data_IF_885940136201
#
_entry.id   IF_885940136201
#
_cell.length_a   1.000
_cell.length_b   1.000
_cell.length_c   1.000
_cell.angle_alpha   90.00
_cell.angle_beta   90.00
_cell.angle_gamma   90.00
#
_symmetry.space_group_name_H-M   'P 1'
#
loop_
_entity.id
_entity.type
_entity.pdbx_description
1 polymer ?
#
# COMPACT_ATOMS: atom_id res chain seq x y z
N UNK A 1 21.89 -22.12 -12.37
CA UNK A 1 22.95 -21.39 -12.20
C UNK A 1 22.78 -19.85 -12.59
N UNK A 2 23.19 -19.72 -14.22
CA UNK A 2 22.87 -18.14 -14.52
C UNK A 2 21.18 -17.32 -14.11
N UNK A 3 20.68 -18.52 -13.68
CA UNK A 3 19.49 -17.66 -13.60
C UNK A 3 19.22 -16.84 -12.30
N UNK A 4 19.54 -17.78 -11.01
CA UNK A 4 19.83 -17.41 -9.55
C UNK A 4 21.13 -15.90 -9.92
N UNK A 5 22.10 -15.89 -10.53
CA UNK A 5 22.85 -14.86 -10.41
C UNK A 5 22.36 -13.74 -10.71
N UNK A 6 21.62 -13.94 -12.34
CA UNK A 6 20.88 -12.80 -12.46
C UNK A 6 19.63 -12.52 -11.81
N UNK A 7 19.34 -13.32 -11.02
CA UNK A 7 18.01 -12.71 -9.75
C UNK A 7 18.42 -11.96 -8.84
N UNK A 8 19.79 -12.68 -8.44
CA UNK A 8 20.60 -11.83 -7.16
C UNK A 8 20.72 -10.45 -7.75
N UNK A 9 21.83 -10.23 -8.84
CA UNK A 9 22.05 -8.90 -9.48
C UNK A 9 20.93 -7.80 -9.58
N UNK A 10 19.56 -8.33 -10.51
CA UNK A 10 18.44 -7.74 -10.10
C UNK A 10 17.84 -7.37 -8.84
N UNK A 11 18.11 -8.48 -8.00
CA UNK A 11 17.48 -8.61 -6.51
C UNK A 11 18.16 -7.25 -5.70
N UNK A 12 20.04 -7.36 -5.83
CA UNK A 12 20.86 -6.11 -5.09
C UNK A 12 20.54 -4.65 -5.64
N UNK A 13 20.32 -4.19 -6.82
CA UNK A 13 20.16 -2.97 -7.90
C UNK A 13 18.34 -2.90 -7.01
N UNK A 14 17.50 -3.46 -7.05
CA UNK A 14 16.07 -3.25 -6.36
C UNK A 14 16.56 -2.79 -4.81
N UNK A 15 17.08 -3.91 -4.59
CA UNK A 15 17.34 -3.28 -2.92
C UNK A 15 17.86 -2.40 -2.49
N UNK A 16 19.01 -1.81 -3.09
CA UNK A 16 19.34 -0.51 -3.21
C UNK A 16 18.68 0.76 -3.59
N UNK A 17 17.49 0.49 -4.60
CA UNK A 17 16.96 1.77 -5.09
C UNK A 17 15.78 1.64 -3.87
N UNK A 18 15.25 0.70 -3.16
CA UNK A 18 14.40 0.31 -2.12
C UNK A 18 15.15 1.20 -0.92
N UNK A 19 16.63 0.73 -0.79
CA UNK A 19 17.03 1.68 0.78
C UNK A 19 17.13 3.16 0.14
N UNK A 20 17.54 4.08 -0.94
CA UNK A 20 17.58 5.30 -1.26
C UNK A 20 16.05 5.92 -1.00
N UNK A 21 14.93 5.23 -1.51
CA UNK A 21 13.69 5.51 -0.89
C UNK A 21 13.70 5.62 0.82
N UNK A 22 14.04 4.40 1.37
CA UNK A 22 14.19 4.06 2.79
C UNK A 22 14.46 5.49 3.58
N UNK A 23 15.74 6.13 2.96
CA UNK A 23 15.90 7.14 3.75
C UNK A 23 15.77 8.52 3.18
N UNK A 24 14.96 8.76 2.09
CA UNK A 24 14.42 10.43 1.72
C UNK A 24 13.15 10.06 2.69
N UNK A 25 12.83 8.58 2.44
CA UNK A 25 11.34 8.65 3.50
C UNK A 25 11.37 8.72 4.99
N UNK A 26 12.71 8.53 5.59
CA UNK A 26 13.09 9.00 7.13
C UNK A 26 13.59 10.14 7.31
N UNK A 27 13.93 11.09 5.91
CA UNK A 27 14.71 12.31 6.01
C UNK A 27 13.37 13.21 6.31
N UNK A 28 12.27 13.20 5.89
CA UNK A 28 11.01 13.95 6.04
C UNK A 28 10.05 13.80 6.81
N UNK A 29 10.31 12.60 8.14
CA UNK A 29 9.79 12.50 9.06
C UNK A 29 10.49 12.96 10.42
N UNK A 30 12.36 13.18 10.04
CA UNK A 30 12.93 13.69 10.80
C UNK A 30 13.27 15.30 10.32
N UNK A 31 12.81 15.90 9.88
CA UNK A 31 12.64 17.28 9.84
C UNK A 31 12.85 18.05 11.11
N UNK A 32 12.14 17.29 12.57
CA UNK A 32 12.19 17.56 13.46
C UNK A 32 13.22 17.37 14.65
N UNK A 33 14.24 16.58 14.27
CA UNK A 33 15.46 16.43 15.26
C UNK A 33 16.92 16.36 14.90
N UNK A 34 17.45 16.77 15.50
CA UNK A 34 18.68 16.41 14.81
C UNK A 34 19.76 14.90 15.18
N UNK A 35 19.92 14.89 14.18
CA UNK A 35 20.24 13.43 14.15
C UNK A 35 21.91 13.47 14.32
N UNK A 36 22.57 12.39 15.19
CA UNK A 36 24.05 12.08 14.90
C UNK A 36 24.31 10.96 13.29
N UNK A 37 24.68 11.78 12.52
CA UNK A 37 25.43 10.87 11.16
C UNK A 37 26.14 9.58 11.83
N UNK A 38 26.64 8.42 11.55
CA UNK A 38 27.27 7.51 11.80
C UNK A 38 27.50 6.47 10.35
N UNK A 39 28.65 6.69 9.97
CA UNK A 39 28.98 6.19 8.35
C UNK A 39 29.15 4.66 8.26
N UNK A 40 29.02 3.95 9.41
CA UNK A 40 28.90 2.50 9.77
C UNK A 40 27.71 2.23 9.69
N UNK A 41 26.70 3.03 9.99
CA UNK A 41 25.50 2.71 10.36
C UNK A 41 24.25 2.76 9.19
N UNK A 42 25.14 4.03 8.23
CA UNK A 42 24.87 4.14 6.70
C UNK A 42 25.44 2.74 5.56
N UNK A 43 26.17 2.33 6.14
CA UNK A 43 27.33 0.94 5.46
C UNK A 43 25.81 -0.16 5.98
N UNK A 44 25.19 0.02 7.06
CA UNK A 44 24.94 -1.50 7.59
C UNK A 44 23.65 -1.54 7.02
N UNK A 45 22.69 -0.45 6.99
CA UNK A 45 21.23 -0.05 6.48
C UNK A 45 21.37 -0.31 4.86
N UNK A 46 22.51 0.12 4.49
CA UNK A 46 22.71 -0.47 2.62
C UNK A 46 22.88 -1.43 2.28
N UNK A 47 24.22 -2.23 3.18
CA UNK A 47 24.09 -3.79 3.04
C UNK A 47 22.79 -4.21 3.34
N UNK A 48 21.86 -4.19 4.09
CA UNK A 48 20.63 -5.18 4.96
C UNK A 48 19.66 -4.73 3.53
N UNK A 49 20.03 -3.75 3.05
CA UNK A 49 18.38 -3.47 1.81
C UNK A 49 18.96 -3.94 0.62
N UNK A 50 20.12 -3.87 0.24
CA UNK A 50 20.78 -4.86 -1.04
C UNK A 50 21.12 -5.89 -0.55
N UNK A 51 20.79 -6.61 0.49
CA UNK A 51 21.03 -8.30 0.92
C UNK A 51 19.59 -9.16 0.87
N UNK A 52 18.47 -7.66 1.22
CA UNK A 52 16.55 -8.13 1.31
C UNK A 52 16.61 -8.21 -0.29
N UNK A 53 17.06 -7.34 -1.19
CA UNK A 53 16.41 -6.74 -2.30
C UNK A 53 17.17 -8.60 -2.92
N UNK A 54 18.41 -8.81 -3.08
CA UNK A 54 19.11 -9.76 -3.43
C UNK A 54 18.24 -11.26 -3.07
N UNK A 55 18.20 -11.73 -2.26
CA UNK A 55 17.18 -12.56 -2.02
C UNK A 55 15.53 -12.81 -2.28
N UNK A 56 15.19 -11.35 -2.00
CA UNK A 56 13.80 -11.28 -3.30
C UNK A 56 14.14 -11.53 -4.37
N UNK A 57 14.82 -11.51 -5.45
CA UNK A 57 15.90 -11.90 -6.93
C UNK A 57 15.53 -13.20 -7.29
N UNK A 58 16.49 -13.69 -5.86
CA UNK A 58 16.67 -14.79 -6.04
C UNK A 58 15.33 -16.04 -6.02
N UNK A 59 14.51 -15.67 -4.85
CA UNK A 59 13.26 -16.17 -4.64
C UNK A 59 12.26 -16.21 -6.32
N UNK A 60 12.40 -15.00 -6.56
CA UNK A 60 11.25 -14.72 -7.69
C UNK A 60 12.08 -15.37 -8.99
N UNK A 61 13.82 -15.78 -9.20
CA UNK A 61 14.24 -16.79 -10.22
C UNK A 61 13.47 -18.14 -9.74
N UNK A 62 13.56 -18.68 -8.53
CA UNK A 62 13.19 -19.90 -8.36
C UNK A 62 11.09 -20.11 -8.56
N UNK A 63 10.57 -19.52 -9.39
CA UNK A 63 9.46 -19.00 -9.46
C UNK A 63 8.70 -18.41 -8.68
N UNK A 64 9.07 -17.98 -7.38
CA UNK A 64 7.79 -17.21 -6.35
C UNK A 64 7.39 -15.86 -6.88
N UNK A 65 6.51 -15.57 -7.18
CA UNK A 65 5.53 -14.00 -7.99
C UNK A 65 4.53 -13.90 -7.04
N UNK A 66 4.82 -13.35 -5.63
CA UNK A 66 3.88 -12.62 -5.18
C UNK A 66 2.94 -11.51 -5.71
N UNK A 67 1.85 -11.02 -5.31
CA UNK A 67 1.14 -9.67 -6.53
C UNK A 67 2.10 -8.95 -5.23
N UNK A 68 1.78 -7.70 -5.80
CA UNK A 68 2.77 -6.61 -4.55
C UNK A 68 2.04 -5.89 -3.70
N UNK A 69 0.90 -6.62 -3.61
CA UNK A 69 -0.12 -6.32 -2.43
C UNK A 69 0.76 -7.00 -1.27
N UNK A 70 1.23 -8.06 -1.51
CA UNK A 70 2.07 -8.98 -0.58
C UNK A 70 3.98 -8.55 -0.39
N UNK A 71 4.28 -8.80 -1.61
CA UNK A 71 6.01 -8.73 -1.67
C UNK A 71 6.45 -7.22 -0.85
N UNK A 72 5.17 -6.30 -1.20
CA UNK A 72 6.01 -5.11 -0.72
C UNK A 72 6.00 -4.62 0.71
N UNK A 73 5.14 -5.50 1.48
CA UNK A 73 4.84 -5.43 2.72
C UNK A 73 5.79 -5.98 3.18
N UNK A 74 5.61 -7.67 2.91
CA UNK A 74 6.61 -8.76 3.40
C UNK A 74 7.90 -7.94 3.21
N UNK A 75 8.76 -7.93 2.02
CA UNK A 75 9.83 -7.01 1.57
C UNK A 75 10.06 -6.00 2.51
N UNK A 76 9.45 -5.06 2.92
CA UNK A 76 9.50 -3.93 4.14
C UNK A 76 9.91 -4.43 5.49
N UNK A 77 9.15 -5.28 6.04
CA UNK A 77 9.16 -6.70 7.36
C UNK A 77 10.30 -7.40 7.40
N UNK A 78 10.69 -7.84 6.18
CA UNK A 78 11.78 -8.06 6.29
C UNK A 78 13.80 -7.47 6.37
N UNK A 79 13.47 -6.08 5.96
CA UNK A 79 13.85 -5.35 6.06
C UNK A 79 14.30 -4.52 7.55
N UNK A 80 12.96 -4.46 7.97
CA UNK A 80 12.37 -4.29 9.50
C UNK A 80 13.49 -5.10 10.53
N UNK A 81 13.06 -6.36 10.45
CA UNK A 81 13.44 -7.40 10.87
C UNK A 81 15.08 -7.46 10.99
N UNK A 82 15.77 -7.34 9.56
CA UNK A 82 17.71 -7.67 9.63
C UNK A 82 17.97 -5.98 10.24
N UNK A 83 17.31 -5.14 10.42
CA UNK A 83 18.32 -3.66 11.15
C UNK A 83 18.00 -3.77 12.47
N UNK A 84 16.15 -4.26 13.39
CA UNK A 84 15.85 -3.70 14.05
C UNK A 84 15.35 -5.43 15.13
N UNK A 85 15.89 -6.28 14.10
CA UNK A 85 15.30 -7.35 15.05
C UNK A 85 13.83 -7.77 15.14
N UNK A 86 13.25 -8.75 15.56
CA UNK A 86 11.92 -9.28 16.13
C UNK A 86 11.18 -7.95 16.53
N UNK A 87 11.95 -6.94 17.52
CA UNK A 87 11.68 -5.92 18.20
C UNK A 87 11.00 -4.82 17.09
N UNK A 88 12.08 -3.99 16.39
CA UNK A 88 11.48 -3.40 15.25
C UNK A 88 10.03 -3.66 14.45
N UNK A 89 9.93 -5.27 14.03
CA UNK A 89 8.48 -5.59 13.55
C UNK A 89 7.47 -5.15 14.64
N UNK A 90 7.67 -5.71 15.65
CA UNK A 90 6.71 -5.45 17.06
C UNK A 90 6.35 -4.45 16.96
N UNK A 91 6.69 -3.06 17.11
CA UNK A 91 6.98 -1.59 17.35
C UNK A 91 5.76 -1.42 15.77
N UNK A 92 6.12 -1.87 14.60
CA UNK A 92 5.19 -1.53 13.24
C UNK A 92 3.80 -1.98 13.63
N UNK A 93 4.07 -3.45 13.61
CA UNK A 93 2.30 -4.29 13.76
C UNK A 93 2.06 -4.57 14.91
N UNK A 94 2.25 -3.86 16.00
CA UNK A 94 1.71 -4.01 17.31
C UNK A 94 1.87 -2.80 17.61
N UNK A 95 0.58 -1.71 18.02
CA UNK A 95 0.67 0.05 18.51
C UNK A 95 1.01 0.30 19.74
N UNK A 96 0.85 -0.91 20.50
CA UNK A 96 0.72 -0.35 21.70
C UNK A 96 2.10 -0.48 22.56
N UNK A 97 3.43 -1.11 21.35
CA UNK A 97 4.38 -0.43 21.80
C UNK A 97 4.93 0.61 21.15
N UNK A 98 4.00 1.24 20.09
CA UNK A 98 5.15 2.61 19.90
C UNK A 98 3.82 3.56 19.64
N UNK A 99 3.71 4.46 20.08
CA UNK A 99 2.87 6.05 20.22
C UNK A 99 2.89 6.20 18.59
N UNK A 100 4.24 6.39 17.84
CA UNK A 100 4.68 6.48 17.00
C UNK A 100 4.63 5.42 15.72
N UNK A 101 4.22 4.34 16.01
CA UNK A 101 4.11 3.12 15.25
C UNK A 101 3.85 3.63 13.62
N UNK A 102 2.70 4.17 13.30
CA UNK A 102 2.53 4.57 11.94
C UNK A 102 4.23 5.44 11.31
N UNK A 103 4.72 6.12 11.89
CA UNK A 103 6.12 6.77 11.29
C UNK A 103 7.05 5.88 11.55
N UNK A 104 7.04 4.90 12.23
CA UNK A 104 7.79 3.58 12.48
C UNK A 104 7.83 2.94 10.92
N UNK A 105 6.35 2.62 10.28
CA UNK A 105 6.19 1.90 9.49
C UNK A 105 6.39 2.38 8.03
N UNK A 106 6.58 3.76 7.68
CA UNK A 106 6.71 4.42 6.66
C UNK A 106 7.81 3.93 5.96
N UNK A 107 8.67 4.22 6.31
CA UNK A 107 10.34 3.91 5.97
C UNK A 107 10.42 2.58 5.04
N UNK A 108 10.06 1.61 5.91
CA UNK A 108 9.89 -0.15 5.91
C UNK A 108 9.04 -0.29 4.48
N UNK A 109 7.72 0.53 4.39
CA UNK A 109 6.68 0.49 3.30
C UNK A 109 7.21 0.88 2.53
N UNK A 110 7.65 2.42 2.31
CA UNK A 110 8.44 2.61 0.96
C UNK A 110 9.46 1.70 0.70
N UNK A 111 10.27 1.50 1.45
CA UNK A 111 11.20 0.00 1.04
C UNK A 111 11.10 -0.88 0.32
N UNK A 112 9.87 -2.01 0.72
CA UNK A 112 9.53 -2.69 0.17
C UNK A 112 8.81 -2.91 -0.93
N UNK A 113 7.99 -1.67 -1.41
CA UNK A 113 7.23 -1.16 -2.57
C UNK A 113 7.94 -1.13 -3.27
N UNK A 114 9.14 -0.23 -3.15
CA UNK A 114 9.91 0.53 -3.89
C UNK A 114 11.09 -0.90 -4.60
N UNK A 115 11.52 -1.78 -3.53
CA UNK A 115 12.14 -2.75 -3.90
C UNK A 115 11.48 -3.60 -5.08
N UNK A 116 9.97 -3.94 -5.17
CA UNK A 116 9.06 -4.80 -5.36
C UNK A 116 9.45 -4.04 -6.60
N UNK A 117 8.98 -3.39 -6.44
CA UNK A 117 8.60 -2.19 -8.37
C UNK A 117 9.87 -2.47 -9.27
N UNK A 118 11.25 -1.79 -8.29
CA UNK A 118 12.59 -1.39 -9.43
C UNK A 118 12.46 -3.25 -9.57
N UNK A 119 12.44 -4.65 -8.87
CA UNK A 119 12.71 -5.79 -9.37
C UNK A 119 11.75 -6.18 -10.31
N UNK A 120 10.68 -5.94 -10.63
CA UNK A 120 9.43 -6.43 -11.47
C UNK A 120 10.03 -5.64 -12.81
N UNK A 121 10.34 -4.55 -12.61
CA UNK A 121 10.36 -3.81 -13.79
C UNK A 121 11.84 -3.96 -14.62
N UNK A 122 12.84 -4.31 -13.31
CA UNK A 122 14.46 -5.04 -14.09
C UNK A 122 13.90 -6.11 -14.99
N UNK A 123 13.11 -7.10 -13.97
CA UNK A 123 12.79 -8.55 -14.89
C UNK A 123 12.27 -8.26 -16.28
N UNK A 124 11.37 -7.44 -16.15
CA UNK A 124 10.61 -7.42 -17.37
C UNK A 124 11.67 -7.10 -18.50
N UNK A 125 12.30 -6.24 -18.59
CA UNK A 125 13.26 -5.51 -19.41
C UNK A 125 13.95 -6.54 -19.82
N UNK A 126 14.49 -7.32 -18.83
CA UNK A 126 15.86 -8.62 -19.16
C UNK A 126 14.65 -9.40 -19.75
N UNK A 127 13.43 -9.78 -19.75
CA UNK A 127 12.88 -10.89 -20.61
C UNK A 127 12.47 -10.25 -21.72
N UNK A 128 12.52 -9.21 -22.35
CA UNK A 128 12.36 -8.63 -23.33
C UNK A 128 10.82 -8.23 -23.85
N UNK A 129 10.21 -7.63 -22.55
CA UNK A 129 8.95 -8.15 -22.64
C UNK A 129 8.34 -6.23 -22.47
N UNK A 130 7.47 -5.68 -23.86
CA UNK A 130 7.07 -4.81 -23.90
C UNK A 130 6.88 -3.60 -22.72
N UNK A 131 7.53 -2.57 -22.63
CA UNK A 131 7.35 -1.52 -21.31
C UNK A 131 5.89 -1.59 -21.32
N UNK A 132 5.18 -1.96 -20.52
CA UNK A 132 4.09 -1.17 -20.11
C UNK A 132 3.99 0.50 -19.66
N UNK A 133 3.07 0.85 -20.34
CA UNK A 133 2.87 2.45 -20.48
C UNK A 133 2.77 2.93 -18.77
N UNK A 134 3.76 4.02 -18.52
CA UNK A 134 3.45 4.53 -16.78
C UNK A 134 2.24 5.05 -16.56
N UNK A 135 2.12 5.11 -15.34
CA UNK A 135 0.68 5.61 -15.26
C UNK A 135 0.58 7.32 -15.59
N UNK A 136 -0.69 7.75 -15.57
CA UNK A 136 -0.77 8.90 -16.40
C UNK A 136 -0.97 10.07 -14.79
N UNK A 137 -0.76 11.22 -15.17
CA UNK A 137 -1.01 12.10 -13.28
C UNK A 137 -2.38 11.82 -13.25
N UNK A 138 -3.53 11.80 -14.07
CA UNK A 138 -5.11 11.66 -14.05
C UNK A 138 -5.11 10.14 -13.00
N UNK A 139 -4.44 9.05 -13.74
CA UNK A 139 -4.20 7.63 -13.24
C UNK A 139 -3.85 7.18 -11.43
N UNK A 140 -2.84 8.35 -10.95
CA UNK A 140 -2.39 9.02 -9.88
C UNK A 140 -3.28 9.02 -8.84
N UNK A 141 -3.91 10.67 -9.59
CA UNK A 141 -4.97 11.17 -8.81
C UNK A 141 -5.97 10.07 -8.56
N UNK A 142 -6.68 9.58 -9.73
CA UNK A 142 -7.72 8.17 -9.17
C UNK A 142 -7.02 7.16 -7.91
N UNK A 143 -5.94 6.67 -8.54
CA UNK A 143 -5.49 5.62 -7.38
C UNK A 143 -5.28 6.80 -5.91
N UNK A 144 -4.81 7.86 -6.03
CA UNK A 144 -5.19 8.73 -4.51
C UNK A 144 -6.56 8.23 -4.17
N UNK A 145 -7.51 8.76 -4.97
CA UNK A 145 -8.89 8.83 -4.63
C UNK A 145 -9.51 7.15 -3.92
N UNK A 146 -8.93 6.53 -4.63
CA UNK A 146 -9.06 4.78 -4.57
C UNK A 146 -8.68 4.58 -3.00
N UNK A 147 -7.38 5.26 -2.35
CA UNK A 147 -6.87 4.74 -1.80
C UNK A 147 -7.36 5.69 -0.35
N UNK A 148 -7.62 7.06 -0.87
CA UNK A 148 -8.40 7.66 0.38
C UNK A 148 -9.90 7.07 0.56
N UNK A 149 -10.24 6.28 -0.41
CA UNK A 149 -11.74 5.54 0.51
C UNK A 149 -11.47 4.75 0.51
N UNK A 150 -10.92 3.34 0.31
CA UNK A 150 -10.09 2.46 1.64
C UNK A 150 -9.66 3.13 3.10
N UNK A 151 -9.29 4.40 2.72
CA UNK A 151 -8.48 4.40 4.20
C UNK A 151 -9.68 5.09 4.92
N UNK A 152 -10.72 5.76 4.32
CA UNK A 152 -11.81 6.07 5.34
C UNK A 152 -12.60 4.69 5.84
N UNK A 153 -12.88 3.77 4.47
CA UNK A 153 -13.73 2.43 4.73
C UNK A 153 -12.41 1.43 3.92
N UNK A 154 -12.36 0.02 4.45
CA UNK A 154 -11.51 -0.33 4.36
C UNK A 154 -11.70 -1.39 3.03
N UNK A 155 -13.04 -1.70 2.67
CA UNK A 155 -13.66 -2.13 1.60
C UNK A 155 -14.25 -1.52 0.23
N UNK A 156 -14.57 -0.57 0.36
CA UNK A 156 -15.44 0.60 -0.62
C UNK A 156 -14.23 0.81 -1.75
N UNK A 157 -12.81 1.08 -1.75
CA UNK A 157 -11.96 0.65 -2.73
C UNK A 157 -12.22 -0.40 -3.72
N UNK A 158 -12.35 -1.13 -2.50
CA UNK A 158 -12.40 -2.94 -3.89
C UNK A 158 -14.01 -2.94 -4.31
N UNK A 159 -14.84 -2.27 -3.79
CA UNK A 159 -16.04 -2.15 -3.95
C UNK A 159 -16.24 -1.29 -5.45
N UNK A 160 -15.70 -0.31 -5.23
CA UNK A 160 -15.63 0.50 -6.41
C UNK A 160 -15.17 -0.48 -7.71
N UNK A 161 -14.32 -0.61 -7.48
CA UNK A 161 -13.85 -1.78 -8.46
C UNK A 161 -14.54 -2.70 -9.26
N UNK A 162 -15.38 -3.45 -8.04
CA UNK A 162 -15.88 -4.39 -8.64
C UNK A 162 -17.14 -3.98 -9.31
N UNK A 163 -17.52 -2.70 -8.79
CA UNK A 163 -19.41 -2.50 -9.38
C UNK A 163 -18.95 -1.77 -11.07
N UNK A 164 -17.43 -1.36 -11.20
CA UNK A 164 -17.00 -0.32 -12.28
C UNK A 164 -16.14 -1.53 -13.32
N UNK A 165 -15.65 -2.87 -12.98
CA UNK A 165 -15.05 -3.69 -13.67
C UNK A 165 -16.05 -4.90 -14.29
N UNK A 166 -15.83 -5.38 -15.10
CA UNK A 166 -16.43 -6.89 -16.02
C UNK A 166 -15.56 -7.57 -16.26
N UNK A 167 -15.57 -9.09 -16.35
CA UNK A 167 -15.05 -10.22 -16.37
C UNK A 167 -14.13 -10.04 -17.24
N UNK A 168 -14.23 -9.52 -18.88
CA UNK A 168 -13.00 -9.29 -19.75
C UNK A 168 -12.03 -8.44 -19.40
N UNK A 169 -12.45 -7.79 -18.21
CA UNK A 169 -11.52 -6.36 -17.87
C UNK A 169 -9.90 -7.32 -17.93
N UNK A 170 -8.68 -6.58 -18.00
CA UNK A 170 -7.60 -6.63 -18.04
C UNK A 170 -7.07 -7.09 -16.87
N UNK A 171 -6.00 -7.82 -16.11
CA UNK A 171 -5.97 -8.30 -14.53
C UNK A 171 -6.67 -8.93 -14.01
N UNK A 172 -6.23 -9.86 -12.71
CA UNK A 172 -7.11 -10.37 -11.85
C UNK A 172 -7.94 -10.28 -11.17
N UNK A 173 -7.60 -9.16 -10.58
CA UNK A 173 -8.79 -8.37 -9.42
C UNK A 173 -9.97 -7.65 -10.35
N UNK A 174 -9.52 -6.85 -11.59
CA UNK A 174 -10.63 -6.30 -12.04
C UNK A 174 -11.65 -7.58 -12.84
N UNK A 175 -10.88 -8.84 -13.37
CA UNK A 175 -11.90 -9.76 -14.14
C UNK A 175 -12.97 -10.80 -12.91
N UNK A 176 -12.16 -10.77 -12.08
CA UNK A 176 -12.98 -11.54 -10.83
C UNK A 176 -13.93 -11.08 -10.40
N UNK A 177 -13.62 -9.63 -10.12
CA UNK A 177 -14.51 -8.71 -9.04
C UNK A 177 -15.87 -8.20 -9.98
N UNK A 178 -15.72 -8.21 -11.21
CA UNK A 178 -16.86 -7.57 -12.24
C UNK A 178 -17.39 -8.80 -12.54
N UNK A 179 -17.30 -9.63 -11.98
CA UNK A 179 -18.39 -10.61 -12.47
C UNK A 179 -19.67 -10.71 -11.08
N UNK A 180 -21.35 -11.25 -11.20
CA UNK A 180 -22.24 -10.88 -10.31
C UNK A 180 -21.56 -11.50 -9.03
N UNK A 181 -20.85 -12.49 -9.17
CA UNK A 181 -20.45 -13.03 -7.38
C UNK A 181 -19.37 -11.97 -7.08
N UNK A 182 -18.86 -11.63 -8.04
CA UNK A 182 -17.47 -10.78 -7.04
C UNK A 182 -18.35 -9.25 -6.60
N UNK A 183 -18.94 -8.65 -7.34
CA UNK A 183 -20.11 -7.18 -7.50
C UNK A 183 -20.63 -7.47 -6.09
N UNK A 184 -21.27 -8.87 -6.15
CA UNK A 184 -22.17 -9.34 -4.86
C UNK A 184 -21.53 -9.69 -3.52
N UNK A 185 -20.57 -10.33 -3.45
CA UNK A 185 -19.54 -10.21 -2.10
C UNK A 185 -19.07 -8.97 -2.17
N UNK A 186 -18.11 -8.17 -2.89
CA UNK A 186 -17.36 -6.85 -2.41
C UNK A 186 -18.73 -5.98 -1.86
N UNK A 187 -19.94 -6.11 -2.49
CA UNK A 187 -20.95 -5.20 -1.95
C UNK A 187 -21.35 -5.28 -0.61
N UNK A 188 -21.18 -6.89 -0.13
CA UNK A 188 -22.14 -7.36 1.34
C UNK A 188 -20.83 -7.39 1.89
N UNK A 189 -19.48 -7.41 1.65
CA UNK A 189 -18.43 -7.06 2.46
C UNK A 189 -18.64 -5.27 3.09
N UNK A 190 -18.46 -4.61 2.43
CA UNK A 190 -19.01 -3.24 2.25
C UNK A 190 -19.73 -2.83 3.51
N UNK A 191 -21.32 -3.61 2.53
CA UNK A 191 -22.25 -3.05 3.68
C UNK A 191 -21.99 -4.07 5.42
N UNK A 192 -21.45 -4.42 4.99
CA UNK A 192 -20.98 -5.85 6.31
C UNK A 192 -19.88 -4.73 7.31
N UNK A 193 -19.00 -3.74 6.93
CA UNK A 193 -17.93 -3.18 7.10
C UNK A 193 -18.81 -2.11 7.67
N UNK A 194 -20.12 -1.10 7.05
CA UNK A 194 -20.95 -0.17 7.72
C UNK A 194 -21.72 -0.53 9.14
N UNK A 195 -22.04 -1.96 8.93
CA UNK A 195 -22.64 -2.86 10.21
C UNK A 195 -21.65 -2.76 11.24
N UNK A 196 -20.57 -3.24 11.05
CA UNK A 196 -19.77 -3.78 11.81
C UNK A 196 -19.08 -2.22 12.41
N UNK A 197 -18.81 -1.42 12.04
CA UNK A 197 -18.77 0.03 12.68
C UNK A 197 -19.64 0.46 13.43
N UNK A 198 -21.12 -0.39 13.83
CA UNK A 198 -21.74 0.11 14.90
C UNK A 198 -21.73 -0.48 16.24
N UNK A 199 -20.71 -1.98 16.11
CA UNK A 199 -21.12 -2.76 16.96
C UNK A 199 -20.10 -2.01 18.32
N UNK A 200 -20.25 -2.39 19.32
CA UNK A 200 -19.41 -2.58 20.37
C UNK A 200 -17.83 -3.27 20.38
N UNK A 201 -16.96 -3.16 20.38
CA UNK A 201 -15.97 -3.37 20.70
C UNK A 201 -14.86 -3.57 18.97
N UNK A 202 -15.38 -2.98 18.24
CA UNK A 202 -14.54 -3.08 17.12
C UNK A 202 -12.98 -2.09 17.24
N UNK A 203 -12.00 -2.84 16.91
CA UNK A 203 -10.98 -2.16 16.94
C UNK A 203 -10.19 -1.23 16.22
N UNK A 204 -9.82 -0.57 17.17
CA UNK A 204 -9.33 1.41 16.39
C UNK A 204 -8.78 1.00 15.13
N UNK A 205 -9.26 2.00 14.22
CA UNK A 205 -9.09 2.59 12.80
C UNK A 205 -7.34 2.49 12.66
N UNK A 206 -6.69 2.85 13.67
CA UNK A 206 -5.29 3.19 13.87
C UNK A 206 -4.88 1.85 14.54
N UNK A 207 -5.34 1.22 14.98
CA UNK A 207 -4.58 -0.11 14.82
C UNK A 207 -4.36 -1.08 14.01
N UNK A 208 -3.11 -1.50 13.80
CA UNK A 208 -2.86 -2.93 12.75
C UNK A 208 -3.85 -3.42 11.70
N UNK A 209 -4.26 -4.40 13.29
CA UNK A 209 -6.12 -4.74 12.63
C UNK A 209 -6.40 -4.01 11.17
N UNK A 210 -6.77 -2.69 11.85
CA UNK A 210 -7.61 -1.73 11.20
C UNK A 210 -6.98 -0.89 9.88
N UNK A 211 -5.57 -0.80 9.96
CA UNK A 211 -4.52 0.42 8.98
C UNK A 211 -4.50 -0.89 7.96
N UNK A 212 -4.01 -2.01 8.42
CA UNK A 212 -3.10 -3.00 7.12
C UNK A 212 -4.49 -3.56 6.13
N UNK A 213 -5.34 -3.57 6.49
CA UNK A 213 -6.57 -4.09 5.32
C UNK A 213 -6.76 -2.69 4.71
N UNK A 214 -6.81 -1.52 4.97
CA UNK A 214 -6.82 -0.31 4.25
C UNK A 214 -6.06 0.24 3.49
N UNK A 215 -4.77 0.05 4.11
CA UNK A 215 -3.48 -0.08 3.10
C UNK A 215 -3.47 -1.03 1.84
N UNK A 216 -3.46 -2.30 2.46
CA UNK A 216 -3.62 -3.30 1.26
C UNK A 216 -4.81 -3.31 0.34
N UNK A 217 -5.64 -3.13 0.49
CA UNK A 217 -7.04 -2.80 -0.40
C UNK A 217 -7.13 -1.62 -0.96
N UNK A 218 -6.43 -0.45 -0.29
CA UNK A 218 -6.32 1.05 -1.34
C UNK A 218 -5.35 0.61 -2.10
N UNK A 219 -3.89 0.19 -1.69
CA UNK A 219 -3.37 -0.39 -2.81
C UNK A 219 -3.45 -1.36 -4.12
N UNK A 220 -4.25 -2.53 -3.87
CA UNK A 220 -5.09 -3.31 -4.44
C UNK A 220 -5.93 -2.61 -6.02
N UNK A 221 -6.92 -1.86 -4.89
CA UNK A 221 -7.66 -1.25 -6.10
C UNK A 221 -7.26 -0.59 -6.86
N UNK A 222 -6.24 0.18 -6.44
CA UNK A 222 -5.55 1.12 -6.87
C UNK A 222 -4.57 0.86 -8.29
N UNK A 223 -4.32 -0.36 -7.84
CA UNK A 223 -3.25 -1.21 -8.83
C UNK A 223 -4.58 -2.02 -9.81
N UNK A 224 -5.54 -2.17 -9.36
CA UNK A 224 -6.68 -2.70 -10.66
C UNK A 224 -6.78 -2.48 -11.56
N UNK A 225 -6.97 -0.86 -11.02
CA UNK A 225 -7.78 -0.13 -12.07
C UNK A 225 -6.85 0.28 -12.71
N UNK A 226 -5.55 1.21 -12.84
CA UNK A 226 -4.51 0.89 -13.02
C UNK A 226 -4.06 -0.03 -14.74
N UNK A 227 -4.16 -1.04 -14.11
CA UNK A 227 -4.37 -2.53 -14.30
C UNK A 227 -5.08 -2.53 -15.82
N UNK A 228 -6.35 -2.16 -15.38
CA UNK A 228 -8.14 -2.27 -16.46
C UNK A 228 -7.74 -1.28 -17.05
N UNK A 229 -6.77 -0.08 -17.25
CA UNK A 229 -6.65 0.84 -18.03
C UNK A 229 -5.39 0.81 -18.37
N UNK A 230 -4.90 -0.29 -18.53
CA UNK A 230 -3.81 -0.31 -20.03
C UNK A 230 -2.57 0.11 -19.02
N UNK A 231 -2.21 0.52 -17.76
CA UNK A 231 -1.09 1.22 -17.31
C UNK A 231 -0.05 0.40 -16.35
N UNK A 232 1.24 0.30 -16.01
CA UNK A 232 1.77 0.05 -14.60
C UNK A 232 1.06 0.41 -13.77
N UNK A 233 0.93 -0.92 -12.86
CA UNK A 233 0.13 -0.62 -11.42
C UNK A 233 0.94 -0.39 -10.28
N UNK A 234 2.24 0.14 -10.16
CA UNK A 234 3.27 -0.55 -9.00
C UNK A 234 2.92 0.93 -8.23
N UNK A 235 3.14 2.15 -9.33
CA UNK A 235 3.53 3.22 -8.94
C UNK A 235 1.77 3.72 -8.18
N UNK A 236 0.81 3.26 -9.27
CA UNK A 236 -0.70 3.70 -8.51
C UNK A 236 -0.99 2.84 -7.20
N UNK A 237 -0.65 1.77 -7.24
CA UNK A 237 -0.84 0.95 -5.92
C UNK A 237 0.16 1.65 -4.63
N UNK A 238 1.05 1.78 -4.63
CA UNK A 238 1.89 2.73 -3.98
C UNK A 238 1.22 4.17 -3.80
N UNK A 239 0.49 5.11 -4.20
CA UNK A 239 -0.48 5.82 -4.57
C UNK A 239 -1.24 5.63 -3.25
N UNK A 240 -2.56 5.00 -3.90
CA UNK A 240 -3.12 4.08 -2.63
C UNK A 240 -3.30 3.35 -1.90
N UNK A 241 -2.21 3.07 -1.53
CA UNK A 241 -1.31 2.59 -0.20
C UNK A 241 -1.25 3.92 0.61
N UNK A 242 -0.48 4.45 0.27
CA UNK A 242 -0.61 5.74 0.79
C UNK A 242 -1.25 6.77 1.34
N UNK A 243 -2.39 7.26 0.06
CA UNK A 243 -3.68 7.81 0.50
C UNK A 243 -4.18 7.25 1.74
N UNK A 244 -4.71 5.92 1.81
CA UNK A 244 -5.23 4.84 2.11
C UNK A 244 -4.69 5.15 3.96
N UNK A 245 -3.65 4.98 4.25
CA UNK A 245 -3.36 5.38 5.27
C UNK A 245 -3.21 6.85 5.83
N UNK A 246 -2.84 7.72 4.93
CA UNK A 246 -2.85 9.24 5.17
C UNK A 246 -4.87 9.53 5.90
N UNK A 247 -5.16 8.78 4.82
CA UNK A 247 -6.91 9.34 5.17
C UNK A 247 -7.27 8.23 6.23
N UNK A 248 -6.50 7.76 6.69
CA UNK A 248 -7.11 6.55 8.20
C UNK A 248 -6.63 7.60 9.28
N UNK A 249 -5.62 8.39 9.28
CA UNK A 249 -4.92 8.87 10.16
C UNK A 249 -5.71 10.59 10.36
N UNK A 250 -6.22 11.09 9.17
CA UNK A 250 -6.68 12.23 9.04
C UNK A 250 -8.14 12.17 9.60
N UNK A 251 -9.07 11.21 9.45
CA UNK A 251 -10.13 10.83 9.92
C UNK A 251 -10.23 11.28 10.94
N UNK A 252 -8.92 10.76 11.78
CA UNK A 252 -9.38 10.20 13.32
C UNK A 252 -9.29 11.58 13.90
N UNK A 253 -8.38 12.55 13.20
CA UNK A 253 -8.28 13.91 13.79
C UNK A 253 -9.68 15.35 13.16
N UNK A 254 -10.03 14.62 12.04
CA UNK A 254 -11.43 15.18 11.83
C UNK A 254 -12.40 15.08 12.80
N UNK A 255 -12.64 13.46 12.63
CA UNK A 255 -13.81 13.24 14.06
C UNK A 255 -13.45 13.71 15.21
N UNK A 256 -12.15 13.74 15.92
CA UNK A 256 -11.69 14.35 17.59
C UNK A 256 -12.25 16.00 16.93
N UNK A 257 -11.88 16.66 15.81
CA UNK A 257 -11.99 18.25 15.47
C UNK A 257 -13.51 18.36 15.44
N UNK A 258 -14.63 17.43 14.43
CA UNK A 258 -15.95 17.46 14.75
C UNK A 258 -16.87 17.28 16.48
N UNK A 259 -16.19 16.59 16.99
CA UNK A 259 -16.49 16.33 18.74
C UNK A 259 -16.86 17.51 19.21
N UNK A 260 -15.68 18.20 19.12
CA UNK A 260 -15.38 19.15 19.83
C UNK A 260 -15.78 20.44 19.52
N UNK A 261 -16.45 21.13 17.87
CA UNK A 261 -17.02 22.16 17.42
C UNK A 261 -18.18 21.15 17.85
N UNK A 262 -19.03 20.42 17.14
CA UNK A 262 -20.71 20.51 16.91
C UNK A 262 -21.34 19.21 18.16
N UNK A 263 -20.55 18.68 19.23
CA UNK A 263 -20.82 18.20 20.34
C UNK A 263 -21.37 16.47 20.01
N UNK A 264 -21.01 16.20 19.03
CA UNK A 264 -21.62 14.98 18.36
C UNK A 264 -20.86 14.97 16.79
N UNK A 265 -20.01 13.71 16.92
CA UNK A 265 -19.14 12.95 15.85
C UNK A 265 -20.17 12.33 14.65
N UNK A 266 -21.92 12.51 14.32
CA UNK A 266 -22.72 11.85 13.48
C UNK A 266 -22.87 12.44 12.63
N UNK A 267 -22.18 13.84 12.38
CA UNK A 267 -22.42 14.57 11.18
C UNK A 267 -21.10 14.44 10.33
N UNK A 268 -19.83 14.56 11.17
CA UNK A 268 -18.85 13.98 10.72
C UNK A 268 -18.53 12.75 9.96
N UNK A 269 -19.35 11.83 10.49
CA UNK A 269 -19.42 10.59 10.34
C UNK A 269 -20.08 10.04 9.05
N UNK A 270 -21.29 10.81 8.69
CA UNK A 270 -22.20 10.42 7.56
C UNK A 270 -21.36 11.33 6.26
N UNK A 271 -20.98 12.63 7.10
CA UNK A 271 -20.04 13.10 5.48
C UNK A 271 -18.55 12.44 5.29
N UNK A 272 -17.80 12.09 6.13
CA UNK A 272 -16.83 10.72 5.95
C UNK A 272 -17.47 9.65 5.01
N UNK A 273 -18.52 9.20 5.28
CA UNK A 273 -19.15 7.94 4.57
C UNK A 273 -19.79 8.62 2.96
N UNK A 274 -20.27 9.25 2.93
CA UNK A 274 -20.07 9.75 1.54
C UNK A 274 -19.20 10.43 0.54
N UNK A 275 -18.60 11.28 1.62
CA UNK A 275 -16.89 11.64 0.60
C UNK A 275 -16.16 10.48 -0.11
N UNK A 276 -16.21 9.12 1.20
CA UNK A 276 -15.21 8.10 0.67
C UNK A 276 -16.32 7.16 -0.44
N UNK A 277 -17.46 7.22 -0.63
CA UNK A 277 -18.22 6.84 -1.93
C UNK A 277 -18.00 7.33 -3.00
N UNK A 278 -18.03 9.06 -3.15
CA UNK A 278 -17.83 9.41 -3.93
C UNK A 278 -16.23 9.41 -4.83
N UNK A 279 -15.24 9.48 -3.56
CA UNK A 279 -14.09 9.38 -3.88
C UNK A 279 -13.27 7.92 -4.85
N UNK A 280 -14.40 6.81 -4.34
CA UNK A 280 -14.24 5.41 -4.36
C UNK A 280 -15.24 5.40 -5.92
N UNK A 281 -15.87 6.20 -6.14
CA UNK A 281 -16.13 5.68 -7.75
C UNK A 281 -15.50 6.61 -8.65
N UNK A 282 -15.43 7.83 -7.87
CA UNK A 282 -14.62 8.79 -9.09
C UNK A 282 -13.12 8.43 -9.36
N UNK A 283 -12.80 7.56 -8.78
CA UNK A 283 -11.34 6.70 -8.52
C UNK A 283 -11.40 5.13 -9.72
N UNK A 284 -12.42 4.85 -9.44
CA UNK A 284 -13.00 3.61 -10.39
C UNK A 284 -13.32 3.65 -11.69
N UNK A 285 -14.22 4.62 -11.65
CA UNK A 285 -15.17 4.96 -12.69
C UNK A 285 -14.11 4.90 -14.29
N UNK A 286 -14.83 4.22 -15.26
CA UNK A 286 -13.78 4.56 -16.66
C UNK A 286 -13.84 6.14 -17.48
N UNK A 287 -12.68 6.53 -17.87
CA UNK A 287 -12.37 7.55 -18.85
C UNK A 287 -13.15 7.23 -19.64
N UNK A 288 -14.00 8.31 -20.37
CA UNK A 288 -14.96 8.60 -21.18
C UNK A 288 -14.25 9.05 -22.53
#
# INVERSE_FOLDING_TARGET
MRSLVSGLLRGAAAGAAGTTAHSAAGYLDRAHRPARFSASGLLADTATGVGVGALAGVLRATGVRPPAAVSGPLLGLAAAAARGGPSAVLRIVDPRRSAHWVAEAVPPVVYGFTTHATLVSVARVAEGREPVPQASPAALLRAAALGAASGSRSVTGLAAVALTSRPGDTGPVASRLGGRTGSAVSSLAAAGELVADKLPGVPSRLAPLGLIPRAAFGATSAAAVARRDGHDPTLPGLVGAAAAIGTAVLGVQLRAAAQRRFGSDRPGALAEDVIAAALGWLGARRPE
#
